data_IF_000842109543
#
_entry.id   IF_000842109543
#
_cell.length_a   1.000
_cell.length_b   1.000
_cell.length_c   1.000
_cell.angle_alpha   90.00
_cell.angle_beta   90.00
_cell.angle_gamma   90.00
#
_symmetry.space_group_name_H-M   'P 1'
#
loop_
_entity.id
_entity.type
_entity.pdbx_description
1 polymer ?
#
# COMPACT_ATOMS: atom_id res chain seq x y z
N UNK A 1 -33.93 -6.04 -16.55
CA UNK A 1 -32.97 -4.63 -16.80
C UNK A 1 -32.50 -4.34 -15.99
N UNK A 2 -31.77 -4.47 -15.17
CA UNK A 2 -30.95 -3.72 -13.97
C UNK A 2 -30.70 -4.28 -12.75
N UNK A 3 -30.22 -5.14 -12.47
CA UNK A 3 -29.99 -5.38 -11.27
C UNK A 3 -28.49 -4.79 -10.55
N UNK A 4 -28.11 -3.85 -9.75
CA UNK A 4 -27.33 -3.18 -9.06
C UNK A 4 -27.33 -4.47 -7.88
N UNK A 5 -26.27 -4.42 -6.79
CA UNK A 5 -25.57 -4.29 -5.81
C UNK A 5 -25.14 -3.12 -5.18
N UNK A 6 -25.08 -2.98 -3.70
CA UNK A 6 -24.86 -1.79 -3.13
C UNK A 6 -23.69 -1.98 -2.93
N UNK A 7 -23.44 -0.73 -2.54
CA UNK A 7 -21.49 -0.44 -2.05
C UNK A 7 -21.64 -0.90 -0.40
N UNK A 8 -20.09 -1.85 -1.03
CA UNK A 8 -19.50 -2.11 0.12
C UNK A 8 -17.98 -1.11 0.71
N UNK A 9 -18.27 -0.08 1.22
CA UNK A 9 -17.11 0.39 1.76
C UNK A 9 -15.97 -0.26 2.33
N UNK A 10 -15.07 -0.88 2.43
CA UNK A 10 -13.80 -1.47 2.77
C UNK A 10 -12.77 -0.17 3.38
N UNK A 11 -12.87 -0.12 4.60
CA UNK A 11 -12.22 0.76 5.08
C UNK A 11 -10.12 0.15 5.07
N UNK A 12 -9.48 0.51 4.63
CA UNK A 12 -7.82 0.23 4.78
C UNK A 12 -7.44 1.13 5.81
N UNK A 13 -7.34 0.08 6.70
CA UNK A 13 -6.14 0.56 7.65
C UNK A 13 -6.77 1.07 9.06
N UNK A 14 -7.58 0.00 9.93
CA UNK A 14 -7.81 0.31 11.10
C UNK A 14 -7.13 -1.09 11.76
N UNK A 15 -5.93 -0.66 12.56
CA UNK A 15 -5.44 -1.63 13.44
C UNK A 15 -6.29 -2.23 14.98
N UNK A 16 -6.71 -3.29 14.77
CA UNK A 16 -7.95 -4.18 15.63
C UNK A 16 -6.68 -4.90 16.64
N UNK A 17 -6.36 -4.03 17.64
CA UNK A 17 -5.93 -5.01 18.87
C UNK A 17 -6.83 -5.52 19.97
N UNK A 18 -6.64 -6.93 19.13
CA UNK A 18 -7.19 -8.18 19.80
C UNK A 18 -7.28 -8.78 21.31
N UNK A 19 -7.40 -8.26 21.97
CA UNK A 19 -7.24 -8.45 22.93
C UNK A 19 -8.53 -9.78 23.60
N UNK A 20 -7.53 -10.78 24.09
CA UNK A 20 -8.25 -12.24 24.18
C UNK A 20 -8.98 -12.35 25.52
N UNK A 21 -11.08 -11.90 26.20
CA UNK A 21 -11.12 -12.89 27.02
C UNK A 21 -12.39 -13.58 26.85
N UNK A 22 -12.99 -14.65 27.36
CA UNK A 22 -14.27 -15.11 27.47
C UNK A 22 -15.32 -14.52 28.10
N UNK A 23 -16.51 -14.35 27.64
CA UNK A 23 -18.02 -14.38 28.14
C UNK A 23 -17.78 -14.95 29.26
N UNK A 24 -19.33 -14.92 30.40
CA UNK A 24 -20.85 -13.78 29.84
C UNK A 24 -21.75 -14.02 31.19
N UNK A 25 -22.30 -12.89 31.23
CA UNK A 25 -23.60 -13.02 32.02
C UNK A 25 -24.52 -12.46 31.86
N UNK A 26 -25.73 -12.52 31.99
CA UNK A 26 -27.12 -11.90 31.57
C UNK A 26 -27.52 -10.53 32.14
N UNK A 27 -28.59 -9.71 31.82
CA UNK A 27 -29.71 -9.17 31.83
C UNK A 27 -29.76 -7.85 33.17
N UNK A 28 -30.23 -7.17 32.91
CA UNK A 28 -31.16 -5.98 33.65
C UNK A 28 -32.34 -5.64 34.75
N UNK A 29 -32.36 -4.87 35.39
CA UNK A 29 -32.01 -3.28 35.30
C UNK A 29 -32.38 -2.74 36.86
N UNK A 30 -31.95 -1.22 37.05
CA UNK A 30 -33.15 -0.52 37.66
C UNK A 30 -32.58 0.83 37.65
N UNK A 31 -33.92 1.75 37.42
CA UNK A 31 -34.01 3.03 37.15
C UNK A 31 -33.50 4.36 37.76
N UNK A 32 -33.30 5.19 36.41
CA UNK A 32 -34.03 6.48 37.04
C UNK A 32 -32.98 7.72 37.63
N UNK A 33 -32.18 8.31 36.68
CA UNK A 33 -32.46 10.12 36.47
C UNK A 33 -31.87 10.52 35.52
N UNK A 34 -32.96 11.41 34.88
CA UNK A 34 -32.91 12.35 34.02
C UNK A 34 -31.62 13.80 34.31
N UNK A 35 -30.99 14.11 33.75
CA UNK A 35 -30.64 15.14 33.05
C UNK A 35 -29.42 15.19 31.50
N UNK A 36 -30.46 16.06 30.60
CA UNK A 36 -29.85 15.78 29.76
C UNK A 36 -29.29 17.58 29.23
N UNK A 37 -28.55 18.20 28.59
CA UNK A 37 -27.41 17.68 27.86
C UNK A 37 -25.95 18.29 27.85
N UNK A 38 -24.36 17.62 28.10
CA UNK A 38 -23.45 18.42 27.77
C UNK A 38 -22.91 17.31 26.93
N UNK A 39 -23.00 17.74 25.48
CA UNK A 39 -21.95 17.24 24.33
C UNK A 39 -22.40 18.44 23.97
N UNK A 40 -21.33 19.37 23.92
CA UNK A 40 -20.66 20.62 23.58
C UNK A 40 -19.87 21.60 24.31
N UNK A 41 -18.22 21.11 24.13
CA UNK A 41 -17.18 21.66 24.22
C UNK A 41 -16.06 20.65 24.11
N UNK A 42 -15.92 19.41 24.00
CA UNK A 42 -14.99 18.75 23.95
C UNK A 42 -14.51 18.36 22.15
N UNK A 43 -15.29 18.58 21.27
CA UNK A 43 -15.19 18.89 19.95
C UNK A 43 -14.71 19.63 19.57
N UNK A 44 -14.56 21.27 19.72
CA UNK A 44 -13.70 22.27 19.28
C UNK A 44 -12.60 22.24 19.86
N UNK A 45 -12.01 21.67 20.78
CA UNK A 45 -10.67 21.78 21.50
C UNK A 45 -9.64 21.17 20.17
N UNK A 46 -10.38 19.77 20.30
CA UNK A 46 -9.71 19.31 19.04
C UNK A 46 -9.09 19.90 17.59
N UNK A 47 -10.30 20.47 16.72
CA UNK A 47 -10.01 21.05 16.15
C UNK A 47 -8.73 22.47 16.24
N UNK A 48 -9.35 22.60 17.22
CA UNK A 48 -8.23 24.27 17.24
C UNK A 48 -6.79 23.50 17.91
N UNK A 49 -6.41 22.60 18.49
CA UNK A 49 -5.44 21.48 18.70
C UNK A 49 -4.88 21.25 17.17
N UNK A 50 -5.63 20.14 16.74
CA UNK A 50 -5.02 20.09 15.30
C UNK A 50 -4.38 21.24 14.20
N UNK A 51 -5.53 22.27 14.77
CA UNK A 51 -4.89 23.68 13.30
C UNK A 51 -3.68 24.14 14.03
N UNK A 52 -3.67 24.12 15.51
CA UNK A 52 -2.08 24.87 16.18
C UNK A 52 -0.97 24.10 15.52
N UNK A 53 -1.55 22.55 15.81
CA UNK A 53 -0.47 21.43 15.48
C UNK A 53 0.48 21.26 14.01
N UNK A 54 -0.62 21.57 13.04
CA UNK A 54 -0.64 21.93 11.79
C UNK A 54 0.00 22.84 11.16
N UNK A 55 -0.36 24.41 12.08
CA UNK A 55 0.49 25.75 11.82
C UNK A 55 1.99 25.43 12.27
N UNK A 56 2.01 24.86 13.52
CA UNK A 56 3.80 25.13 13.90
C UNK A 56 4.49 23.89 13.28
N UNK A 57 3.69 22.58 12.52
CA UNK A 57 4.66 22.13 11.59
C UNK A 57 4.75 22.93 10.53
N UNK A 58 4.05 23.54 10.07
CA UNK A 58 4.07 25.10 8.55
C UNK A 58 4.91 25.52 9.33
N UNK A 59 5.12 26.51 10.28
CA UNK A 59 6.06 27.54 10.66
C UNK A 59 7.88 26.85 11.38
N UNK A 60 7.70 25.20 11.10
CA UNK A 60 8.81 24.40 11.37
C UNK A 60 9.59 24.08 10.48
N UNK A 61 8.69 24.30 8.94
CA UNK A 61 9.21 24.20 7.81
C UNK A 61 9.47 25.17 6.97
N UNK A 62 8.60 26.23 7.09
CA UNK A 62 9.48 27.64 6.77
C UNK A 62 9.96 28.69 6.97
N UNK A 63 10.65 28.40 8.07
CA UNK A 63 11.39 29.07 8.73
C UNK A 63 10.74 30.89 9.34
N UNK A 64 9.66 30.95 9.47
CA UNK A 64 8.93 32.52 9.42
C UNK A 64 9.18 32.51 11.09
N UNK A 65 9.74 33.76 10.92
CA UNK A 65 10.48 34.23 12.73
C UNK A 65 9.31 35.48 12.80
N UNK A 66 7.85 35.01 14.19
CA UNK A 66 7.09 35.66 14.23
C UNK A 66 7.73 36.42 15.92
N UNK A 67 7.74 38.02 15.99
CA UNK A 67 8.49 38.63 17.55
C UNK A 67 6.82 39.05 18.08
N UNK A 68 7.22 38.64 18.92
CA UNK A 68 6.18 38.96 20.09
C UNK A 68 6.19 38.95 21.32
N UNK A 69 6.05 40.41 21.69
CA UNK A 69 6.18 40.75 23.33
C UNK A 69 6.47 40.34 24.53
N UNK A 70 6.64 40.77 25.74
CA UNK A 70 7.00 40.51 27.32
C UNK A 70 5.73 40.73 28.08
N UNK A 71 5.10 40.07 28.56
CA UNK A 71 4.63 40.63 29.65
C UNK A 71 4.19 39.14 30.78
N UNK A 72 5.41 39.05 31.65
CA UNK A 72 5.40 38.24 33.14
C UNK A 72 4.36 38.70 34.13
N UNK A 73 3.36 37.84 35.11
CA UNK A 73 4.34 37.47 36.22
C UNK A 73 3.51 36.35 36.76
N UNK A 74 4.16 35.05 37.18
CA UNK A 74 4.77 35.17 38.45
C UNK A 74 3.61 34.07 39.48
N UNK A 75 4.76 33.08 39.33
CA UNK A 75 4.42 32.19 40.69
C UNK A 75 3.08 31.03 40.76
N UNK A 76 3.95 29.57 40.30
CA UNK A 76 3.69 28.58 41.08
C UNK A 76 4.06 27.19 40.30
N UNK A 77 4.89 26.33 41.85
CA UNK A 77 5.57 25.29 41.12
C UNK A 77 5.37 24.05 41.33
N UNK A 78 5.10 23.14 39.48
CA UNK A 78 4.58 22.26 40.17
C UNK A 78 4.95 21.51 38.22
N UNK A 79 6.30 20.73 38.39
CA UNK A 79 6.28 19.68 37.25
C UNK A 79 6.06 18.25 38.03
N UNK A 80 6.41 17.45 37.33
CA UNK A 80 6.67 16.62 36.53
C UNK A 80 5.66 16.65 35.22
N UNK A 81 4.98 17.11 34.08
CA UNK A 81 4.25 16.80 32.88
C UNK A 81 5.22 16.76 31.49
N UNK A 82 6.41 17.19 31.66
CA UNK A 82 7.47 17.14 30.72
C UNK A 82 7.85 16.11 30.22
N UNK A 83 8.18 14.85 31.25
CA UNK A 83 8.80 13.49 30.92
C UNK A 83 7.64 12.80 30.22
N UNK A 84 6.58 12.70 30.24
CA UNK A 84 5.53 11.90 29.59
C UNK A 84 5.45 12.47 28.09
N UNK A 85 5.07 13.87 27.75
CA UNK A 85 5.18 14.62 26.82
C UNK A 85 6.69 14.13 25.86
N UNK A 86 7.49 14.16 26.06
CA UNK A 86 8.43 13.77 25.58
C UNK A 86 8.74 12.41 24.84
N UNK A 87 8.49 11.61 25.97
CA UNK A 87 8.24 9.72 25.61
C UNK A 87 7.14 9.49 24.62
N UNK A 88 5.84 10.40 24.32
CA UNK A 88 5.43 9.95 23.32
C UNK A 88 6.13 10.97 21.95
N UNK A 89 6.41 11.73 22.02
CA UNK A 89 6.82 12.60 20.80
C UNK A 89 7.99 11.47 20.41
N UNK A 90 8.79 11.07 21.38
CA UNK A 90 10.21 10.07 20.72
C UNK A 90 8.93 8.81 20.21
N UNK A 91 8.19 8.03 20.40
CA UNK A 91 7.58 7.16 20.59
C UNK A 91 7.18 7.27 19.49
N UNK A 92 6.27 8.54 19.01
CA UNK A 92 5.46 8.84 17.62
C UNK A 92 6.37 9.00 16.17
N UNK A 93 8.15 9.83 16.51
CA UNK A 93 8.81 9.56 16.02
C UNK A 93 9.49 7.94 15.51
N UNK A 94 9.81 7.32 16.70
CA UNK A 94 10.02 6.21 16.32
C UNK A 94 8.81 5.15 15.71
N UNK A 95 7.71 5.70 15.63
CA UNK A 95 6.67 4.78 14.95
C UNK A 95 6.57 5.69 13.68
N UNK A 96 7.27 6.66 13.19
CA UNK A 96 7.51 6.97 11.66
C UNK A 96 8.22 6.53 10.71
N UNK A 97 9.58 5.95 11.61
CA UNK A 97 10.72 5.75 10.50
C UNK A 97 10.44 3.85 10.48
N UNK A 98 9.29 3.30 10.50
CA UNK A 98 9.27 2.40 9.86
C UNK A 98 8.06 1.87 8.58
N UNK A 99 7.32 3.42 8.51
CA UNK A 99 6.64 3.27 7.42
C UNK A 99 7.35 3.10 6.06
N UNK A 100 7.55 1.99 5.53
CA UNK A 100 8.09 1.88 4.05
C UNK A 100 7.77 2.78 3.05
N UNK A 101 7.68 3.52 2.62
CA UNK A 101 7.12 4.48 1.90
C UNK A 101 7.51 4.06 0.41
N UNK A 102 6.62 3.86 -0.44
CA UNK A 102 6.54 3.53 -1.48
C UNK A 102 6.88 4.72 -2.40
N UNK A 103 7.65 5.11 -2.62
CA UNK A 103 7.75 6.25 -3.83
C UNK A 103 7.13 6.19 -5.32
N UNK A 104 6.89 6.97 -6.20
CA UNK A 104 7.43 6.78 -7.78
C UNK A 104 7.56 7.78 -8.04
N UNK A 105 7.78 8.02 -9.47
CA UNK A 105 8.41 9.07 -10.25
C UNK A 105 7.71 8.88 -11.72
N UNK A 106 7.23 10.42 -12.01
CA UNK A 106 6.57 10.01 -13.61
C UNK A 106 8.06 9.90 -15.00
N UNK A 107 7.32 8.95 -15.57
CA UNK A 107 8.63 8.53 -16.86
C UNK A 107 8.01 9.39 -18.61
N UNK A 108 6.92 9.24 -18.52
CA UNK A 108 6.19 10.14 -19.48
C UNK A 108 4.84 9.02 -20.28
N UNK A 109 4.24 9.22 -21.08
CA UNK A 109 3.27 9.03 -21.55
C UNK A 109 3.56 8.07 -23.18
N UNK A 110 3.26 6.74 -22.96
CA UNK A 110 3.44 5.78 -23.88
C UNK A 110 2.49 5.08 -24.76
N UNK A 111 2.47 4.82 -25.59
CA UNK A 111 1.49 4.35 -26.42
C UNK A 111 1.20 2.78 -25.75
N UNK A 112 0.05 2.01 -25.76
CA UNK A 112 -0.25 0.62 -25.52
C UNK A 112 -1.20 0.38 -26.87
N UNK A 113 -0.99 -1.24 -26.59
CA UNK A 113 -2.02 -2.46 -27.17
C UNK A 113 -2.85 -3.26 -27.00
N UNK A 114 -4.43 -2.80 -26.84
CA UNK A 114 -5.14 -4.05 -26.84
C UNK A 114 -4.71 -5.81 -26.06
N UNK A 115 -3.98 -5.96 -27.39
CA UNK A 115 -3.97 -7.24 -27.91
C UNK A 115 -2.11 -7.98 -27.16
N UNK A 116 -1.32 -6.55 -27.07
CA UNK A 116 0.12 -6.81 -26.76
C UNK A 116 0.44 -5.84 -25.48
N UNK A 117 -0.57 -5.50 -23.99
CA UNK A 117 -0.13 -4.10 -23.38
C UNK A 117 1.21 -4.45 -23.09
N UNK A 118 1.34 -2.81 -22.89
CA UNK A 118 2.78 -2.12 -22.85
C UNK A 118 3.40 -2.73 -21.45
N UNK A 119 2.16 -2.80 -20.10
CA UNK A 119 2.31 -2.90 -19.20
C UNK A 119 1.60 -4.65 -18.72
N UNK A 120 2.05 -5.35 -18.49
CA UNK A 120 1.74 -6.96 -18.57
C UNK A 120 1.92 -7.21 -17.74
N UNK A 121 1.79 -6.98 -16.39
CA UNK A 121 2.79 -7.70 -15.17
C UNK A 121 1.57 -7.96 -15.01
N UNK A 122 -0.20 -7.73 -14.81
CA UNK A 122 -1.32 -8.40 -14.63
C UNK A 122 -1.68 -9.53 -15.44
N UNK A 123 -0.61 -10.08 -15.97
CA UNK A 123 -1.44 -11.03 -17.27
C UNK A 123 -1.53 -12.13 -16.61
N UNK A 124 -3.02 -12.64 -16.80
CA UNK A 124 -2.99 -14.12 -16.54
C UNK A 124 -3.50 -13.87 -14.48
N UNK A 125 -3.41 -12.93 -13.91
CA UNK A 125 -3.54 -12.70 -12.34
C UNK A 125 -5.09 -12.33 -12.34
N UNK A 126 -5.87 -13.26 -11.76
CA UNK A 126 -7.04 -12.90 -11.22
C UNK A 126 -7.71 -12.18 -10.24
N UNK A 127 -6.88 -12.19 -8.87
CA UNK A 127 -6.59 -11.42 -7.90
C UNK A 127 -5.64 -10.47 -7.47
N UNK A 128 -5.29 -9.43 -7.34
CA UNK A 128 -3.96 -8.83 -6.77
C UNK A 128 -4.63 -8.00 -5.43
N UNK A 129 -4.10 -8.17 -3.88
CA UNK A 129 -4.79 -7.91 -2.46
C UNK A 129 -6.21 -8.00 -2.58
N UNK A 130 -6.81 -7.22 -2.18
CA UNK A 130 -8.42 -6.94 -2.55
C UNK A 130 -8.71 -6.87 -3.79
N UNK A 131 -8.13 -6.34 -4.64
CA UNK A 131 -8.64 -6.31 -6.22
C UNK A 131 -8.78 -7.19 -6.81
N UNK A 132 -9.98 -7.21 -7.88
CA UNK A 132 -10.23 -8.03 -9.23
C UNK A 132 -9.44 -7.46 -10.19
N UNK A 133 -8.37 -8.27 -11.04
CA UNK A 133 -7.81 -8.04 -12.29
C UNK A 133 -9.28 -8.67 -13.16
N UNK A 134 -8.86 -7.36 -14.20
CA UNK A 134 -10.30 -7.60 -15.80
C UNK A 134 -8.95 -8.55 -16.35
N UNK A 135 -9.55 -9.68 -17.22
CA UNK A 135 -9.15 -10.46 -17.85
C UNK A 135 -10.51 -9.97 -19.81
N UNK A 136 -9.62 -9.83 -20.66
CA UNK A 136 -8.11 -10.32 -20.60
C UNK A 136 -6.87 -9.09 -21.06
N UNK A 137 -7.37 -7.64 -20.45
CA UNK A 137 -6.78 -6.48 -20.08
C UNK A 137 -5.52 -6.44 -18.98
N UNK A 138 -5.62 -7.54 -18.25
CA UNK A 138 -4.72 -7.32 -17.54
C UNK A 138 -4.47 -6.27 -16.19
N UNK A 139 -5.69 -5.49 -15.82
CA UNK A 139 -5.81 -4.22 -15.30
C UNK A 139 -6.50 -4.40 -14.38
N UNK A 140 -6.38 -3.33 -13.18
CA UNK A 140 -7.59 -2.81 -11.89
C UNK A 140 -8.44 -1.54 -12.79
N UNK A 141 -9.74 -1.89 -12.32
CA UNK A 141 -10.55 -1.03 -12.56
C UNK A 141 -10.57 -0.26 -11.27
N UNK A 142 -11.12 1.03 -10.83
CA UNK A 142 -10.98 1.63 -9.91
C UNK A 142 -11.98 3.25 -10.20
N UNK A 143 -13.07 3.00 -9.65
CA UNK A 143 -13.80 4.46 -9.76
C UNK A 143 -13.25 5.75 -9.25
N UNK A 144 -12.36 5.68 -8.35
CA UNK A 144 -11.54 6.58 -7.45
C UNK A 144 -9.85 6.75 -7.61
N UNK A 145 -9.98 6.20 -9.20
CA UNK A 145 -8.57 5.99 -9.76
C UNK A 145 -7.60 7.52 -9.33
N UNK A 146 -6.24 7.03 -8.91
CA UNK A 146 -5.25 8.47 -8.52
C UNK A 146 -3.70 7.43 -8.49
N UNK A 147 -2.68 8.56 -9.10
CA UNK A 147 -1.18 7.67 -9.12
C UNK A 147 -1.22 6.85 -7.80
N UNK A 148 -1.64 7.31 -6.71
CA UNK A 148 -1.56 6.97 -5.14
C UNK A 148 -1.70 5.59 -5.45
N UNK A 149 -2.64 5.23 -5.51
CA UNK A 149 -3.64 4.11 -5.64
C UNK A 149 -3.55 3.37 -6.44
N UNK A 150 -2.75 3.24 -7.85
CA UNK A 150 -2.45 2.69 -8.64
C UNK A 150 -1.15 2.05 -8.39
N UNK A 151 -0.38 2.75 -7.91
CA UNK A 151 1.36 2.55 -7.01
C UNK A 151 1.18 1.84 -6.03
N UNK A 152 0.56 1.60 -5.34
CA UNK A 152 -0.16 1.09 -4.04
C UNK A 152 -0.65 -0.31 -4.39
N UNK A 153 -1.12 -0.38 -5.66
CA UNK A 153 -1.72 -1.81 -5.89
C UNK A 153 -0.62 -2.60 -6.96
N UNK A 154 0.57 -1.95 -7.29
CA UNK A 154 1.52 -2.71 -7.90
C UNK A 154 2.37 -2.75 -7.09
N UNK A 155 2.65 -1.74 -5.99
CA UNK A 155 3.51 -2.36 -4.53
C UNK A 155 3.14 -3.56 -4.15
N UNK A 156 2.11 -4.13 -4.30
CA UNK A 156 1.54 -5.58 -3.29
C UNK A 156 2.41 -7.01 -4.19
N UNK A 157 2.68 -6.52 -5.40
CA UNK A 157 3.28 -7.27 -6.52
C UNK A 157 4.35 -7.04 -7.09
N UNK A 158 5.38 -6.34 -6.17
CA UNK A 158 6.80 -5.41 -5.91
C UNK A 158 6.80 -5.46 -7.73
N UNK A 159 6.20 -4.56 -8.36
CA UNK A 159 6.29 -4.30 -9.71
C UNK A 159 7.32 -3.24 -10.16
N UNK A 160 8.39 -3.11 -11.01
CA UNK A 160 9.32 -2.16 -11.05
C UNK A 160 8.27 -0.61 -11.65
N UNK A 161 7.09 -0.53 -12.71
CA UNK A 161 6.41 0.33 -13.36
C UNK A 161 5.25 -0.09 -12.59
N UNK A 162 4.30 1.27 -12.48
CA UNK A 162 2.97 0.94 -13.06
C UNK A 162 2.21 2.12 -13.86
N UNK A 163 1.48 1.91 -14.99
CA UNK A 163 0.83 3.29 -15.97
C UNK A 163 -0.78 3.18 -15.09
N UNK A 164 -1.19 4.15 -15.43
CA UNK A 164 -2.54 5.21 -15.37
C UNK A 164 -3.25 5.15 -17.25
N UNK A 165 -4.38 4.59 -17.08
CA UNK A 165 -5.20 4.44 -18.72
C UNK A 165 -6.18 4.72 -18.58
N UNK A 166 -7.08 5.43 -19.74
CA UNK A 166 -8.50 6.11 -19.89
C UNK A 166 -9.05 6.40 -18.48
N UNK A 167 -8.10 6.99 -17.26
CA UNK A 167 -8.82 7.77 -16.72
C UNK A 167 -8.83 6.47 -15.58
N UNK A 168 -9.20 5.70 -15.22
CA UNK A 168 -9.84 4.63 -14.22
C UNK A 168 -9.00 2.74 -14.21
N UNK A 169 -8.54 2.61 -14.95
CA UNK A 169 -7.30 1.80 -15.23
C UNK A 169 -6.05 1.59 -14.71
N UNK A 170 -6.01 0.75 -13.88
CA UNK A 170 -4.33 0.69 -13.05
C UNK A 170 -3.52 -0.63 -13.91
N UNK A 171 -2.54 -0.44 -14.75
CA UNK A 171 -1.70 -2.19 -14.99
C UNK A 171 -0.25 -1.60 -13.91
N UNK A 172 0.08 -2.87 -14.04
CA UNK A 172 1.72 -3.04 -13.20
C UNK A 172 2.73 -3.88 -14.10
N UNK A 173 3.78 -3.44 -14.32
CA UNK A 173 4.92 -3.92 -15.07
C UNK A 173 5.95 -4.41 -14.57
N UNK A 174 6.38 -4.94 -14.82
CA UNK A 174 8.40 -5.01 -15.01
C UNK A 174 8.99 -4.47 -16.38
N UNK A 175 8.41 -4.00 -17.23
CA UNK A 175 8.75 -3.57 -17.98
C UNK A 175 7.81 -2.67 -18.86
N UNK A 176 8.19 -1.23 -19.61
CA UNK A 176 7.17 -0.53 -20.68
C UNK A 176 8.18 -0.56 -21.81
N UNK A 177 7.32 0.83 -22.63
CA UNK A 177 7.87 1.36 -23.75
C UNK A 177 7.85 0.46 -25.06
N UNK A 178 7.09 -1.06 -25.10
CA UNK A 178 7.27 -1.66 -26.01
C UNK A 178 6.49 -0.74 -27.27
N UNK A 179 5.67 -0.30 -27.31
CA UNK A 179 4.96 0.59 -28.55
C UNK A 179 5.34 1.60 -28.27
N UNK A 180 6.54 2.36 -28.17
CA UNK A 180 7.15 3.27 -28.04
C UNK A 180 6.12 4.53 -27.40
N UNK A 181 6.81 5.88 -27.06
CA UNK A 181 6.59 6.91 -26.60
C UNK A 181 4.91 7.34 -27.84
N UNK A 182 4.16 8.53 -26.70
CA UNK A 182 3.23 9.12 -27.25
C UNK A 182 3.06 10.69 -27.07
N UNK A 183 2.11 11.11 -27.46
CA UNK A 183 2.33 12.54 -26.82
C UNK A 183 2.05 13.21 -25.71
N UNK A 184 2.31 13.73 -24.87
CA UNK A 184 1.31 13.88 -23.41
C UNK A 184 0.81 14.40 -23.55
N UNK A 185 0.05 15.40 -24.93
CA UNK A 185 -1.95 15.41 -24.82
C UNK A 185 -2.13 14.22 -25.01
N UNK A 186 -1.77 13.28 -25.51
CA UNK A 186 -2.74 12.36 -25.49
C UNK A 186 -2.89 11.49 -23.90
N UNK A 187 -1.99 11.86 -23.06
CA UNK A 187 -2.63 11.31 -21.38
C UNK A 187 -2.98 12.68 -20.88
N UNK A 188 -4.24 12.81 -21.25
CA UNK A 188 -4.78 14.25 -20.11
C UNK A 188 -5.56 14.12 -20.17
N UNK A 189 -6.33 12.93 -19.62
CA UNK A 189 -7.33 12.27 -18.48
C UNK A 189 -7.41 12.67 -17.23
N UNK A 190 -8.27 12.87 -16.73
CA UNK A 190 -7.66 13.39 -15.62
C UNK A 190 -7.95 12.18 -14.55
N UNK A 191 -7.84 11.99 -13.23
CA UNK A 191 -7.86 11.23 -12.67
C UNK A 191 -9.18 11.20 -11.53
N UNK A 192 -10.26 10.70 -11.75
CA UNK A 192 -11.81 10.57 -10.97
C UNK A 192 -11.32 10.91 -9.42
N UNK A 193 -10.08 9.58 -8.65
CA UNK A 193 -9.93 10.16 -7.27
C UNK A 193 -9.26 11.32 -7.21
N UNK A 194 -8.35 12.26 -8.32
CA UNK A 194 -7.60 13.52 -7.92
C UNK A 194 -8.15 14.15 -9.48
N UNK A 195 -8.37 14.94 -9.58
CA UNK A 195 -8.93 16.04 -10.78
C UNK A 195 -7.92 16.79 -11.13
N UNK A 196 -6.86 16.73 -10.19
CA UNK A 196 -5.36 17.68 -10.74
C UNK A 196 -4.02 16.83 -11.30
N UNK A 197 -4.80 15.48 -11.02
CA UNK A 197 -3.54 14.20 -11.81
C UNK A 197 -4.37 13.59 -13.02
N UNK A 198 -3.25 13.65 -13.68
CA UNK A 198 -3.47 12.79 -15.24
C UNK A 198 -3.51 11.52 -14.93
N UNK A 199 -4.25 10.65 -15.90
CA UNK A 199 -4.18 9.10 -15.76
C UNK A 199 -4.77 8.66 -16.96
N UNK A 200 -3.66 8.71 -17.69
CA UNK A 200 -3.34 8.43 -19.45
C UNK A 200 -4.33 8.99 -19.98
N UNK A 201 -4.80 8.33 -21.04
CA UNK A 201 -5.37 8.31 -22.43
C UNK A 201 -6.30 6.91 -23.05
N UNK A 202 -6.76 7.22 -23.97
CA UNK A 202 -7.20 5.81 -24.59
C UNK A 202 -6.10 5.24 -25.68
N UNK A 203 -5.97 3.94 -25.01
CA UNK A 203 -4.34 3.12 -25.15
C UNK A 203 -3.15 3.88 -25.11
N UNK A 204 -3.25 5.02 -24.08
CA UNK A 204 -2.51 5.97 -23.59
C UNK A 204 -1.97 5.50 -21.78
N UNK A 205 -0.49 5.24 -21.72
CA UNK A 205 -0.39 5.13 -20.62
C UNK A 205 0.21 5.99 -19.77
N UNK A 206 -0.05 7.09 -18.99
CA UNK A 206 0.95 7.64 -18.43
C UNK A 206 1.74 6.62 -17.55
N UNK A 207 3.21 6.32 -17.56
CA UNK A 207 3.98 5.54 -16.98
C UNK A 207 4.54 6.14 -16.06
N UNK A 208 5.18 5.31 -14.52
CA UNK A 208 5.90 5.81 -13.56
C UNK A 208 6.53 4.74 -12.98
N UNK A 209 7.62 5.15 -12.58
CA UNK A 209 8.59 3.71 -11.78
C UNK A 209 8.49 4.03 -10.47
N UNK A 210 8.76 2.61 -9.87
CA UNK A 210 8.36 2.69 -8.18
C UNK A 210 9.33 2.37 -7.54
N UNK A 211 9.89 3.21 -6.34
CA UNK A 211 11.24 3.27 -5.92
C UNK A 211 10.72 2.36 -4.52
N UNK A 212 11.28 1.24 -4.24
CA UNK A 212 10.86 0.83 -2.97
C UNK A 212 12.04 1.09 -1.73
N UNK A 213 11.78 1.51 -0.62
CA UNK A 213 13.05 1.79 0.88
C UNK A 213 13.72 0.77 -0.18
N UNK A 214 15.06 0.94 0.05
CA UNK A 214 16.32 0.20 -0.07
C UNK A 214 16.40 -0.98 1.05
N UNK A 215 15.58 -2.28 0.17
CA UNK A 215 16.25 -3.42 0.82
C UNK A 215 17.63 -3.54 0.40
N UNK A 216 17.86 -4.28 1.31
CA UNK A 216 19.55 -4.90 0.25
C UNK A 216 19.35 -6.31 -0.83
N UNK A 217 19.44 -6.22 -1.65
CA UNK A 217 19.65 -6.77 -2.87
C UNK A 217 19.28 -9.10 -2.21
N UNK A 218 20.16 -8.70 -1.33
CA UNK A 218 20.38 -10.20 -0.41
C UNK A 218 19.48 -10.18 0.40
N UNK A 219 18.19 -9.74 0.72
CA UNK A 219 17.30 -9.35 1.84
C UNK A 219 16.29 -10.39 1.63
N UNK A 220 15.78 -11.29 2.36
CA UNK A 220 14.49 -11.51 2.21
C UNK A 220 13.78 -11.69 2.66
N UNK A 221 12.28 -11.41 3.35
CA UNK A 221 11.47 -11.65 4.12
C UNK A 221 10.57 -12.97 3.78
N UNK A 222 10.25 -13.53 5.11
CA UNK A 222 9.53 -14.91 5.27
C UNK A 222 7.43 -14.01 5.19
N UNK A 223 7.28 -14.41 4.24
CA UNK A 223 5.41 -14.14 3.93
C UNK A 223 5.00 -14.83 5.55
N UNK A 224 4.77 -15.04 6.14
CA UNK A 224 3.51 -15.63 7.16
C UNK A 224 2.25 -15.95 6.16
N UNK A 225 1.95 -16.71 5.55
CA UNK A 225 0.89 -16.78 4.40
C UNK A 225 -0.70 -16.89 6.04
N UNK A 226 -1.68 -15.78 5.54
CA UNK A 226 -2.97 -15.77 6.65
C UNK A 226 -4.09 -15.88 5.51
N UNK A 227 -3.50 -15.82 4.23
CA UNK A 227 -4.09 -15.82 2.87
C UNK A 227 -3.72 -15.53 2.12
N UNK A 228 -3.81 -15.95 0.68
CA UNK A 228 -3.40 -15.28 -0.49
C UNK A 228 -4.01 -13.76 -1.06
N UNK A 229 -3.07 -12.94 -1.03
CA UNK A 229 -3.84 -11.87 -1.58
C UNK A 229 -4.20 -11.73 -2.84
N UNK A 230 -3.42 -12.73 -3.83
CA UNK A 230 -3.11 -12.85 -5.00
C UNK A 230 -3.94 -14.49 -5.80
N UNK A 231 -4.39 -14.09 -6.65
CA UNK A 231 -5.00 -16.22 -7.10
C UNK A 231 -4.62 -15.62 -8.67
N UNK A 232 -3.79 -16.42 -8.90
CA UNK A 232 -2.99 -16.64 -10.10
C UNK A 232 -3.20 -17.36 -10.65
N UNK A 233 -3.61 -17.84 -12.66
CA UNK A 233 -3.26 -18.99 -12.67
C UNK A 233 -1.68 -18.83 -14.03
N UNK A 234 -0.95 -18.10 -13.90
CA UNK A 234 0.34 -17.91 -14.46
C UNK A 234 1.03 -18.59 -13.75
N UNK A 235 1.73 -19.32 -14.88
CA UNK A 235 2.56 -20.52 -14.84
C UNK A 235 3.97 -19.93 -15.27
N UNK A 236 4.69 -18.50 -14.38
CA UNK A 236 5.70 -18.55 -13.94
C UNK A 236 7.06 -18.91 -13.25
N UNK A 237 6.51 -20.46 -12.61
CA UNK A 237 7.36 -20.94 -11.79
C UNK A 237 8.20 -21.84 -12.52
N UNK A 238 9.70 -21.93 -12.34
CA UNK A 238 10.51 -22.70 -12.94
C UNK A 238 10.93 -23.38 -11.56
N UNK A 239 10.51 -24.62 -11.49
CA UNK A 239 11.09 -25.59 -10.36
C UNK A 239 12.62 -26.01 -11.09
N UNK A 240 12.71 -25.84 -9.41
CA UNK A 240 14.55 -25.99 -9.48
C UNK A 240 15.15 -27.23 -8.01
N UNK A 241 15.53 -27.83 -8.40
CA UNK A 241 15.83 -29.02 -6.97
C UNK A 241 16.97 -28.10 -5.73
N UNK A 242 16.80 -28.01 -4.58
CA UNK A 242 17.49 -27.26 -3.35
C UNK A 242 16.90 -28.25 -2.16
N UNK A 243 18.48 -28.05 -1.62
CA UNK A 243 18.58 -28.97 -0.60
C UNK A 243 18.46 -28.14 0.51
N UNK A 244 18.45 -26.77 0.00
CA UNK A 244 18.55 -25.87 1.52
C UNK A 244 17.74 -24.73 0.86
N UNK A 245 17.27 -23.56 2.14
CA UNK A 245 16.87 -22.56 2.08
C UNK A 245 17.47 -21.53 1.44
N UNK A 246 18.76 -21.49 1.48
CA UNK A 246 19.68 -21.02 1.39
C UNK A 246 20.48 -21.08 -0.02
N UNK A 247 19.96 -22.08 -1.00
CA UNK A 247 20.47 -22.47 -1.91
C UNK A 247 19.15 -22.18 -2.99
N UNK A 248 18.06 -22.16 -2.19
CA UNK A 248 16.90 -21.73 -3.12
C UNK A 248 17.14 -20.23 -3.14
N UNK A 249 17.32 -19.20 -2.24
CA UNK A 249 17.32 -18.10 -2.47
C UNK A 249 18.20 -17.46 -2.98
N UNK A 250 19.85 -18.09 -2.77
CA UNK A 250 20.71 -17.76 -3.71
C UNK A 250 21.33 -18.44 -4.95
N UNK A 251 19.88 -19.15 -5.67
CA UNK A 251 19.37 -19.37 -6.93
C UNK A 251 18.12 -18.19 -7.36
N UNK A 252 17.56 -17.66 -6.37
CA UNK A 252 16.74 -16.86 -7.18
C UNK A 252 17.62 -15.20 -7.05
N UNK A 253 19.05 -15.09 -6.18
CA UNK A 253 19.27 -13.87 -5.98
C UNK A 253 20.13 -13.74 -7.17
N UNK A 254 20.99 -14.92 -7.94
CA UNK A 254 21.49 -15.07 -9.28
C UNK A 254 20.47 -14.46 -10.49
N UNK A 255 19.10 -14.50 -10.17
CA UNK A 255 18.17 -13.61 -11.38
C UNK A 255 17.96 -12.64 -11.36
N UNK A 256 17.70 -11.58 -12.51
CA UNK A 256 17.59 -10.27 -12.60
C UNK A 256 16.03 -9.77 -11.99
N UNK A 257 15.30 -11.44 -12.90
CA UNK A 257 13.68 -10.91 -12.80
C UNK A 257 13.35 -12.22 -11.35
N UNK A 258 13.91 -13.10 -10.81
CA UNK A 258 13.44 -13.09 -9.83
C UNK A 258 12.66 -12.01 -8.69
N UNK A 259 11.85 -12.01 -8.10
CA UNK A 259 10.86 -11.18 -7.10
C UNK A 259 10.60 -12.74 -5.72
N UNK A 260 10.90 -13.41 -5.80
CA UNK A 260 10.19 -14.35 -4.99
C UNK A 260 11.12 -15.88 -5.13
N UNK A 261 10.47 -16.41 -3.81
CA UNK A 261 10.90 -18.08 -4.03
C UNK A 261 10.27 -18.55 -2.99
N UNK A 262 10.13 -19.68 -3.90
CA UNK A 262 9.00 -20.59 -2.75
C UNK A 262 10.00 -21.80 -2.55
N UNK A 263 9.99 -22.30 -0.82
CA UNK A 263 10.74 -23.84 -0.67
C UNK A 263 10.38 -24.35 0.22
N UNK A 264 9.84 -25.48 -0.66
CA UNK A 264 9.65 -26.92 0.75
C UNK A 264 10.91 -27.83 0.54
N UNK A 265 10.96 -27.96 2.23
CA UNK A 265 11.94 -28.79 2.93
C UNK A 265 11.33 -30.22 2.36
N UNK A 266 10.39 -30.65 2.32
CA UNK A 266 9.65 -31.99 2.11
C UNK A 266 9.91 -32.56 1.02
N UNK A 267 9.58 -31.38 -0.27
CA UNK A 267 9.99 -31.95 -1.49
C UNK A 267 11.77 -31.39 -2.28
N UNK A 268 12.71 -30.85 -1.10
CA UNK A 268 13.54 -30.40 -1.41
C UNK A 268 13.91 -29.73 -2.40
N UNK A 269 12.55 -28.87 -3.01
CA UNK A 269 12.31 -28.26 -4.35
C UNK A 269 12.18 -26.50 -3.88
N UNK A 270 12.44 -25.84 -4.98
CA UNK A 270 12.51 -24.70 -4.85
C UNK A 270 11.67 -24.40 -6.55
N UNK A 271 11.04 -22.90 -6.34
CA UNK A 271 10.43 -22.17 -7.30
C UNK A 271 10.57 -20.89 -7.12
N UNK A 272 11.12 -20.84 -7.86
CA UNK A 272 11.50 -19.67 -8.44
C UNK A 272 10.34 -18.37 -9.12
N UNK A 273 9.99 -17.30 -8.82
CA UNK A 273 9.19 -16.41 -9.13
C UNK A 273 9.35 -15.29 -9.70
N UNK A 274 8.46 -14.67 -10.36
CA UNK A 274 8.86 -13.46 -11.69
C UNK A 274 7.86 -12.43 -10.61
N UNK A 275 7.50 -13.23 -9.68
CA UNK A 275 6.35 -12.31 -9.27
C UNK A 275 6.17 -12.35 -7.98
N UNK A 276 6.07 -11.96 -6.55
CA UNK A 276 5.87 -12.07 -5.31
C UNK A 276 4.47 -13.17 -4.84
N UNK A 277 3.94 -13.55 -5.58
CA UNK A 277 2.83 -14.70 -5.42
C UNK A 277 3.22 -15.63 -6.09
N UNK A 278 2.87 -16.56 -5.46
CA UNK A 278 2.62 -18.38 -6.26
C UNK A 278 1.40 -18.51 -6.31
N UNK A 279 1.13 -19.34 -7.43
CA UNK A 279 0.00 -19.95 -7.67
C UNK A 279 -0.54 -20.84 -6.77
N UNK A 280 -2.09 -21.08 -6.11
CA UNK A 280 -2.38 -21.34 -4.99
C UNK A 280 -1.79 -22.56 -4.73
N UNK A 281 -1.80 -23.77 -5.70
CA UNK A 281 -1.08 -25.00 -5.16
C UNK A 281 0.26 -24.95 -4.48
N UNK A 282 1.07 -23.43 -4.64
CA UNK A 282 2.46 -23.61 -3.64
C UNK A 282 2.06 -22.68 -2.82
N UNK A 283 0.54 -22.80 -2.17
CA UNK A 283 0.47 -22.12 -0.76
C UNK A 283 -0.35 -23.05 -0.09
N UNK A 284 0.23 -22.82 1.21
CA UNK A 284 0.10 -24.22 2.20
C UNK A 284 1.89 -24.36 3.12
N UNK A 285 1.23 -24.55 4.20
CA UNK A 285 2.03 -25.19 5.28
C UNK A 285 3.48 -25.47 4.98
N UNK A 286 3.43 -26.00 3.98
CA UNK A 286 4.35 -27.07 3.72
C UNK A 286 6.01 -26.48 2.61
N UNK A 287 4.90 -25.05 2.28
CA UNK A 287 5.76 -24.25 1.52
C UNK A 287 6.20 -22.97 2.40
N UNK A 288 7.57 -22.64 2.01
CA UNK A 288 7.62 -21.09 2.73
C UNK A 288 8.21 -20.33 2.08
N UNK A 289 7.17 -19.28 1.70
CA UNK A 289 7.87 -17.84 0.47
C UNK A 289 8.47 -17.18 1.39
N UNK A 290 9.56 -16.47 0.17
CA UNK A 290 10.61 -15.60 0.52
C UNK A 290 10.43 -14.53 -0.58
N UNK A 291 10.24 -13.59 -0.09
CA UNK A 291 10.14 -12.12 -0.81
C UNK A 291 11.26 -11.44 -1.00
N UNK A 292 12.07 -11.43 -2.06
CA UNK A 292 12.98 -10.64 -2.48
C UNK A 292 12.92 -8.99 -2.02
N UNK A 293 13.47 -9.03 -0.94
CA UNK A 293 13.40 -6.86 -0.62
C UNK A 293 13.87 -6.26 -1.43
#
# INVERSE_FOLDING_TARGET
>A
ELNRPDFDLFRICEFELHSTTRKPVLAVPWQGCTLGPLIGRTAMRYEYLLKSLLALICLAIHNCRIRASSSSPSGEMFRPAATLSVLFCTAFLLTCVTCRLVSFSYLGCYKDNPSTRDLNGLSGVSKIGGFSVHHPSGSVYLSMMSHKLCSSICSIGSFSYFGVQYGDECYCGNSFGSHGLASEADCSMDCPGNAVQKCGGSNRNSVFSLSYPVSDNNTYTVVKQSSPPVTSGATSVWPVAAQSVEDCLLRCSARADCRAAVFSRQELACRLLEFVYPPGHLSGPEWTLFVRG
#
